data_IF_906539431380
#
_entry.id   IF_906539431380
#
_cell.length_a   1.000
_cell.length_b   1.000
_cell.length_c   1.000
_cell.angle_alpha   90.00
_cell.angle_beta   90.00
_cell.angle_gamma   90.00
#
_symmetry.space_group_name_H-M   'P 1'
#
loop_
_entity.id
_entity.type
_entity.pdbx_description
1 polymer ?
#
# COMPACT_ATOMS: atom_id res chain seq x y z
N UNK A 1 7.96 -5.57 53.92
CA UNK A 1 8.27 -5.71 52.86
C UNK A 1 8.12 -6.77 51.94
N UNK A 2 7.06 -7.59 51.69
CA UNK A 2 6.84 -8.89 51.37
C UNK A 2 5.75 -8.71 49.69
N UNK A 3 5.32 -7.41 49.33
CA UNK A 3 4.55 -7.31 48.54
C UNK A 3 5.10 -7.13 47.48
N UNK A 4 6.93 -7.14 47.31
CA UNK A 4 7.24 -6.99 45.76
C UNK A 4 7.44 -8.42 45.23
N UNK A 5 7.25 -9.56 46.09
CA UNK A 5 8.16 -10.89 45.13
C UNK A 5 7.15 -11.17 44.84
N UNK A 6 5.59 -11.28 44.19
CA UNK A 6 4.54 -12.25 43.90
C UNK A 6 4.52 -11.35 42.24
N UNK A 7 5.26 -10.30 42.52
CA UNK A 7 4.89 -9.18 40.63
C UNK A 7 6.13 -10.16 39.49
N UNK A 8 5.19 -10.95 38.69
CA UNK A 8 5.95 -10.97 37.69
C UNK A 8 6.12 -10.24 36.28
N UNK A 9 7.61 -10.28 36.58
CA UNK A 9 8.38 -9.50 35.21
C UNK A 9 7.67 -10.40 33.91
N UNK A 10 7.08 -9.39 32.70
CA UNK A 10 6.75 -10.32 31.50
C UNK A 10 7.34 -9.07 31.17
N UNK A 11 8.13 -9.50 29.40
CA UNK A 11 8.46 -8.49 28.66
C UNK A 11 7.58 -8.56 27.64
N UNK A 12 7.07 -6.84 27.70
CA UNK A 12 5.91 -6.69 26.91
C UNK A 12 6.75 -6.39 25.69
N UNK A 13 6.45 -6.66 24.20
CA UNK A 13 6.48 -6.22 22.76
C UNK A 13 6.22 -5.18 22.69
N UNK A 14 6.63 -3.92 23.34
CA UNK A 14 5.64 -2.27 22.92
C UNK A 14 6.03 -2.18 21.81
N UNK A 15 4.65 -2.14 20.80
CA UNK A 15 4.51 -1.67 19.63
C UNK A 15 5.09 0.00 20.03
N UNK A 16 6.14 0.35 19.03
CA UNK A 16 6.58 1.66 18.84
C UNK A 16 6.02 2.16 17.57
N UNK A 17 4.93 3.18 18.28
CA UNK A 17 4.34 3.67 16.80
C UNK A 17 4.80 4.21 16.03
N UNK A 18 5.06 3.92 14.67
CA UNK A 18 5.78 4.58 13.15
C UNK A 18 5.42 5.69 13.28
N UNK A 19 7.06 6.57 13.22
CA UNK A 19 6.76 8.16 12.66
C UNK A 19 6.54 8.48 11.74
N UNK A 20 6.20 10.06 11.47
CA UNK A 20 4.64 10.30 10.12
C UNK A 20 6.34 10.05 9.05
N UNK A 21 7.52 10.01 9.19
CA UNK A 21 8.92 9.57 8.16
C UNK A 21 8.64 8.10 7.33
N UNK A 22 8.17 6.91 8.28
CA UNK A 22 8.28 5.99 8.39
C UNK A 22 6.83 5.74 7.26
N UNK A 23 5.75 6.15 7.76
CA UNK A 23 4.83 5.82 7.21
C UNK A 23 4.73 6.08 5.71
N UNK A 24 5.64 7.37 5.47
CA UNK A 24 5.60 8.11 4.35
C UNK A 24 6.43 6.78 3.43
N UNK A 25 7.35 6.76 3.52
CA UNK A 25 8.19 5.30 3.04
C UNK A 25 7.27 4.48 2.82
N UNK A 26 7.00 3.86 4.32
CA UNK A 26 5.54 2.01 3.95
C UNK A 26 4.85 2.76 2.53
N UNK A 27 4.03 4.04 2.46
CA UNK A 27 3.02 4.09 1.65
C UNK A 27 4.17 4.44 0.43
N UNK A 28 5.16 4.83 -0.06
CA UNK A 28 5.74 4.72 -1.18
C UNK A 28 6.21 3.68 -1.36
N UNK A 29 6.86 2.37 -0.75
CA UNK A 29 7.10 1.42 -1.09
C UNK A 29 6.09 0.68 -1.16
N UNK A 30 4.69 0.29 -1.22
CA UNK A 30 3.34 -0.05 -1.62
C UNK A 30 3.44 0.53 -2.65
N UNK A 31 3.40 1.77 -3.15
CA UNK A 31 3.00 2.29 -4.78
C UNK A 31 4.10 1.94 -5.34
N UNK A 32 4.96 1.77 -5.06
CA UNK A 32 6.28 1.52 -6.60
C UNK A 32 6.19 -0.57 -6.35
N UNK A 33 5.69 -0.70 -5.36
CA UNK A 33 5.49 -2.57 -5.75
C UNK A 33 4.22 -2.64 -6.70
N UNK A 34 2.98 -1.64 -6.62
CA UNK A 34 1.77 -1.87 -7.61
C UNK A 34 2.49 -1.72 -8.48
N UNK A 35 3.41 -0.36 -9.09
CA UNK A 35 4.23 0.31 -10.09
C UNK A 35 4.76 -0.96 -11.14
N UNK A 36 5.70 -1.96 -10.19
CA UNK A 36 7.12 -3.06 -10.58
C UNK A 36 6.30 -4.22 -11.36
N UNK A 37 4.53 -4.40 -9.86
CA UNK A 37 3.38 -5.37 -10.75
C UNK A 37 2.95 -5.06 -12.13
N UNK A 38 2.75 -3.74 -12.14
CA UNK A 38 2.10 -3.43 -13.72
C UNK A 38 2.92 -2.98 -14.56
N UNK A 39 4.26 -3.15 -14.32
CA UNK A 39 5.28 -3.23 -15.46
C UNK A 39 5.45 -4.25 -16.17
N UNK A 40 5.46 -5.89 -15.07
CA UNK A 40 6.08 -6.88 -14.85
C UNK A 40 4.71 -7.40 -15.93
N UNK A 41 2.97 -7.39 -15.92
CA UNK A 41 1.89 -7.59 -16.59
C UNK A 41 2.13 -7.03 -17.80
N UNK A 42 2.44 -5.69 -17.90
CA UNK A 42 2.79 -4.90 -19.42
C UNK A 42 3.69 -5.62 -20.61
N UNK A 43 4.96 -6.03 -19.31
CA UNK A 43 6.13 -6.84 -20.09
C UNK A 43 5.44 -8.29 -20.91
N UNK A 44 4.74 -9.02 -19.76
CA UNK A 44 3.72 -10.37 -20.08
C UNK A 44 2.80 -9.89 -21.19
N UNK A 45 2.94 -9.05 -21.62
CA UNK A 45 0.87 -8.55 -22.35
C UNK A 45 -0.02 -9.09 -21.81
N UNK A 46 -0.25 -8.83 -20.13
CA UNK A 46 -1.31 -8.79 -19.60
C UNK A 46 -1.93 -7.08 -19.08
N UNK A 47 -2.90 -7.44 -18.82
CA UNK A 47 -3.02 -6.03 -18.25
C UNK A 47 -3.30 -6.28 -16.40
N UNK A 48 -2.51 -5.32 -16.19
CA UNK A 48 -2.51 -5.23 -13.98
C UNK A 48 -3.72 -4.26 -13.81
N UNK A 49 -5.16 -4.71 -13.43
CA UNK A 49 -5.73 -3.90 -12.75
C UNK A 49 -5.99 -4.02 -11.38
N UNK A 50 -5.23 -3.38 -10.50
CA UNK A 50 -5.39 -2.61 -9.30
C UNK A 50 -6.51 -2.75 -8.57
N UNK A 51 -7.28 -3.40 -7.34
CA UNK A 51 -8.67 -3.00 -6.86
C UNK A 51 -8.32 -2.53 -5.86
N UNK A 52 -9.29 -1.93 -5.33
CA UNK A 52 -9.70 -0.41 -4.36
C UNK A 52 -11.05 -0.97 -3.76
N UNK A 53 -11.20 -1.33 -2.24
CA UNK A 53 -12.46 -1.40 -1.73
C UNK A 53 -13.03 0.23 -1.85
N UNK A 54 -13.69 0.44 -2.18
CA UNK A 54 -14.99 1.65 -1.68
C UNK A 54 -15.98 1.54 -1.61
N UNK A 55 -16.68 1.90 -0.51
CA UNK A 55 -18.09 2.25 0.60
C UNK A 55 -18.79 2.60 -1.13
N UNK A 56 -19.61 2.15 -1.66
CA UNK A 56 -20.40 2.41 -2.35
C UNK A 56 -22.26 2.29 -1.07
N UNK A 57 -23.28 3.11 -1.82
CA UNK A 57 -24.74 3.28 -1.59
C UNK A 57 -24.92 2.46 -2.16
N UNK A 58 -25.72 1.03 -2.11
CA UNK A 58 -26.70 0.07 -2.59
C UNK A 58 -27.55 0.96 -3.18
N UNK A 59 -28.26 1.53 -4.41
CA UNK A 59 -29.33 2.23 -4.69
C UNK A 59 -30.78 1.56 -4.52
N UNK A 60 -30.40 -0.05 -4.59
CA UNK A 60 -31.83 -0.90 -3.86
C UNK A 60 -32.01 -1.09 -2.56
N UNK A 61 -31.55 -0.95 -1.65
CA UNK A 61 -31.10 -1.48 -0.45
C UNK A 61 -30.79 -0.20 0.20
N UNK A 62 -30.10 1.15 -0.17
CA UNK A 62 -29.70 2.36 0.59
C UNK A 62 -28.70 1.89 2.16
N UNK A 63 -28.17 0.62 1.98
CA UNK A 63 -26.84 0.01 2.73
C UNK A 63 -26.08 0.52 1.78
N UNK A 64 -24.69 0.69 3.27
CA UNK A 64 -23.31 1.21 2.66
C UNK A 64 -22.68 -0.54 2.46
N UNK A 65 -22.06 -0.89 1.11
CA UNK A 65 -21.60 -2.06 0.96
C UNK A 65 -20.56 -1.57 0.28
N UNK A 66 -19.29 -2.13 0.80
CA UNK A 66 -18.22 -2.17 0.28
C UNK A 66 -17.74 -2.87 -0.46
N UNK A 67 -17.50 -2.42 -2.11
CA UNK A 67 -17.10 -3.04 -3.14
C UNK A 67 -15.48 -2.82 -3.81
N UNK A 68 -15.64 -3.55 -4.47
CA UNK A 68 -14.22 -3.75 -4.57
C UNK A 68 -14.07 -2.94 -6.51
N UNK A 69 -13.31 -1.91 -6.45
CA UNK A 69 -13.77 -1.26 -8.11
C UNK A 69 -12.13 -0.77 -8.46
N UNK A 70 -11.77 -1.19 -9.44
CA UNK A 70 -10.73 -1.03 -10.36
C UNK A 70 -10.08 0.52 -10.17
N UNK A 71 -8.92 0.32 -9.65
CA UNK A 71 -8.61 1.46 -9.16
C UNK A 71 -7.20 2.13 -10.41
N UNK A 72 -7.91 2.83 -11.07
CA UNK A 72 -7.01 3.95 -12.08
C UNK A 72 -6.00 3.64 -11.70
N UNK A 73 -4.74 2.84 -12.20
CA UNK A 73 -3.19 3.72 -12.17
C UNK A 73 -2.88 4.34 -13.53
N UNK A 74 -2.15 4.93 -13.20
CA UNK A 74 -1.16 5.75 -14.37
C UNK A 74 0.26 5.40 -13.74
N UNK A 75 1.04 4.60 -14.76
CA UNK A 75 2.31 4.61 -15.37
C UNK A 75 3.26 5.48 -15.18
N UNK A 76 4.36 5.33 -14.02
CA UNK A 76 5.26 6.22 -13.49
C UNK A 76 6.41 5.90 -14.35
N UNK A 77 6.21 4.89 -15.11
CA UNK A 77 7.68 4.24 -16.04
C UNK A 77 7.18 5.10 -17.70
N UNK A 78 7.94 4.54 -18.27
CA UNK A 78 8.12 4.87 -19.92
C UNK A 78 9.39 4.29 -20.36
N UNK A 79 9.30 3.75 -21.91
CA UNK A 79 10.62 3.37 -22.56
C UNK A 79 11.11 4.72 -23.04
N UNK A 80 12.18 4.54 -22.94
CA UNK A 80 13.21 5.46 -23.64
C UNK A 80 13.49 4.86 -25.17
N UNK A 81 13.84 6.19 -25.55
CA UNK A 81 14.33 5.70 -27.38
C UNK A 81 15.67 4.81 -27.14
N UNK A 82 16.20 4.69 -26.08
CA UNK A 82 17.80 3.79 -26.20
C UNK A 82 16.45 2.12 -25.72
N UNK A 83 15.64 2.19 -25.38
CA UNK A 83 14.62 0.37 -25.53
C UNK A 83 14.96 -0.10 -23.50
N UNK A 84 15.41 1.44 -22.72
CA UNK A 84 15.22 0.99 -21.31
C UNK A 84 14.31 1.74 -20.58
N UNK A 85 13.36 0.91 -19.83
CA UNK A 85 12.62 1.28 -18.97
C UNK A 85 13.27 2.74 -17.74
N UNK A 86 12.67 3.57 -17.85
CA UNK A 86 12.79 4.56 -16.59
C UNK A 86 11.64 4.78 -15.80
N UNK A 87 11.88 4.94 -14.39
CA UNK A 87 10.91 4.71 -13.61
C UNK A 87 11.06 6.63 -12.84
N UNK A 88 10.16 7.39 -12.63
CA UNK A 88 10.53 8.56 -11.91
C UNK A 88 9.62 8.55 -10.34
N UNK A 89 10.16 8.35 -9.39
CA UNK A 89 9.54 7.95 -8.14
C UNK A 89 9.92 9.51 -7.36
N UNK A 90 8.86 10.39 -7.16
CA UNK A 90 8.77 11.48 -6.23
C UNK A 90 8.32 11.59 -4.71
N UNK A 91 9.65 11.48 -3.63
CA UNK A 91 9.01 11.32 -2.38
C UNK A 91 9.23 13.23 -1.53
N UNK A 92 8.14 12.89 -0.66
CA UNK A 92 7.58 13.80 -0.09
C UNK A 92 6.11 14.58 -0.23
N UNK A 93 5.64 14.15 -1.39
CA UNK A 93 4.15 14.73 -1.38
C UNK A 93 3.31 14.25 -0.75
#
# INVERSE_FOLDING_TARGET
MKSLQDLKFVHVDRRVPLTPREVRRIKLCRKVEEQLRMAQAAAEGSVFNATRLKRVLDPSTGERVTKEVPKRMKPWWWQSESGRLCLSVRYGS
#
